data_IF_458539228921
#
_entry.id   IF_458539228921
#
_cell.length_a   1.000
_cell.length_b   1.000
_cell.length_c   1.000
_cell.angle_alpha   90.00
_cell.angle_beta   90.00
_cell.angle_gamma   90.00
#
_symmetry.space_group_name_H-M   'P 1'
#
loop_
_entity.id
_entity.type
_entity.pdbx_description
1 polymer ?
#
# COMPACT_ATOMS: atom_id res chain seq x y z
N UNK A 1 74.14 25.35 23.05
CA UNK A 1 72.86 26.07 23.80
C UNK A 1 71.95 26.30 23.09
N UNK A 2 70.60 25.62 23.34
CA UNK A 2 69.88 24.57 24.08
C UNK A 2 68.40 24.36 23.04
N UNK A 3 68.49 23.04 23.02
CA UNK A 3 67.20 22.74 21.89
C UNK A 3 66.05 22.88 22.44
N UNK A 4 64.83 23.46 22.71
CA UNK A 4 63.35 23.09 23.13
C UNK A 4 62.65 22.25 22.72
N UNK A 5 62.68 21.36 24.35
CA UNK A 5 61.77 20.45 24.35
C UNK A 5 60.14 20.74 24.66
N UNK A 6 59.52 20.24 23.63
CA UNK A 6 57.85 20.49 24.11
C UNK A 6 57.06 18.99 24.46
N UNK A 7 56.52 19.38 25.85
CA UNK A 7 55.78 18.27 26.39
C UNK A 7 54.27 18.04 26.05
N UNK A 8 54.08 17.20 25.69
CA UNK A 8 52.70 16.64 25.52
C UNK A 8 51.87 15.77 26.64
N UNK A 9 50.81 16.60 27.15
CA UNK A 9 50.17 16.21 27.96
C UNK A 9 49.04 15.72 27.29
N UNK A 10 48.67 14.00 27.81
CA UNK A 10 47.53 13.14 27.43
C UNK A 10 46.84 13.33 28.23
N UNK A 11 45.87 13.48 28.46
CA UNK A 11 44.80 13.55 29.46
C UNK A 11 44.20 12.23 29.20
N UNK A 12 44.46 10.73 30.24
CA UNK A 12 43.41 9.87 30.11
C UNK A 12 42.15 10.20 31.13
N UNK A 13 41.28 10.04 30.31
CA UNK A 13 39.54 10.55 31.07
C UNK A 13 39.24 8.79 31.06
N UNK A 14 39.43 8.51 32.34
CA UNK A 14 38.44 7.14 33.03
C UNK A 14 37.00 7.65 33.40
N UNK A 15 36.08 7.36 32.94
CA UNK A 15 34.54 6.92 32.44
C UNK A 15 34.46 6.05 33.36
N UNK A 16 33.86 6.39 34.72
CA UNK A 16 33.48 5.55 35.77
C UNK A 16 32.14 5.21 35.30
N UNK A 17 31.52 4.43 34.60
CA UNK A 17 30.59 3.66 34.70
C UNK A 17 29.86 3.56 35.99
N UNK A 18 28.78 4.64 36.12
CA UNK A 18 27.77 4.17 37.22
C UNK A 18 26.39 4.04 36.72
N UNK A 19 25.92 2.87 37.05
CA UNK A 19 24.93 1.63 36.27
C UNK A 19 23.84 2.74 36.27
N UNK A 20 23.04 3.03 34.79
CA UNK A 20 21.67 2.81 34.52
C UNK A 20 22.23 1.49 33.34
N UNK A 21 21.50 0.10 33.78
CA UNK A 21 21.88 -0.97 32.74
C UNK A 21 20.73 -1.16 31.65
N UNK A 22 20.76 0.05 30.19
CA UNK A 22 20.03 -0.34 29.46
C UNK A 22 20.26 -1.27 28.85
N UNK A 23 19.31 -2.32 28.73
CA UNK A 23 19.78 -3.37 28.34
C UNK A 23 20.00 -3.45 26.75
N UNK A 24 21.09 -3.17 25.84
CA UNK A 24 21.18 -3.11 24.68
C UNK A 24 20.25 -3.63 23.75
N UNK A 25 19.38 -3.31 23.50
CA UNK A 25 17.98 -4.54 22.92
C UNK A 25 18.74 -5.27 21.41
N UNK A 26 18.24 -6.71 22.32
CA UNK A 26 19.19 -7.87 21.12
C UNK A 26 18.73 -7.31 19.42
N UNK A 27 19.58 -6.72 18.43
CA UNK A 27 19.23 -7.30 17.15
C UNK A 27 19.19 -8.04 16.34
N UNK A 28 17.82 -8.64 15.25
CA UNK A 28 18.07 -9.08 14.60
C UNK A 28 17.05 -8.95 13.57
N UNK A 29 16.60 -9.95 13.07
CA UNK A 29 15.04 -9.98 12.24
C UNK A 29 13.88 -10.52 12.36
N UNK A 30 12.70 -9.45 13.18
CA UNK A 30 11.99 -10.06 14.06
C UNK A 30 10.37 -10.09 13.66
N UNK A 31 9.58 -10.85 13.24
CA UNK A 31 8.14 -10.68 13.20
C UNK A 31 7.92 -10.51 14.57
N UNK A 32 6.62 -9.61 14.85
CA UNK A 32 5.82 -9.49 16.02
C UNK A 32 4.55 -9.52 15.48
N UNK A 33 3.61 -10.51 16.05
CA UNK A 33 2.12 -10.31 15.85
C UNK A 33 1.56 -10.11 17.65
N UNK A 34 0.55 -9.63 17.42
CA UNK A 34 -0.91 -9.51 18.36
C UNK A 34 -2.04 -9.15 17.40
N UNK A 35 -2.86 -10.00 18.38
CA UNK A 35 -4.00 -10.19 18.52
C UNK A 35 -5.37 -9.73 19.46
N UNK A 36 -6.11 -9.31 19.38
CA UNK A 36 -7.21 -8.19 20.12
C UNK A 36 -8.49 -8.77 19.22
N UNK A 37 -9.43 -8.81 20.17
CA UNK A 37 -10.92 -9.06 19.41
C UNK A 37 -10.63 -9.43 18.09
N UNK A 38 -11.02 -9.04 16.89
CA UNK A 38 -11.18 -9.52 15.40
C UNK A 38 -10.43 -9.07 14.54
N UNK A 39 -9.35 -8.59 15.46
CA UNK A 39 -8.00 -7.81 14.56
C UNK A 39 -6.81 -8.58 14.95
N UNK A 40 -5.87 -9.09 13.97
CA UNK A 40 -4.70 -9.50 13.82
C UNK A 40 -3.69 -8.01 13.64
N UNK A 41 -2.70 -7.60 14.36
CA UNK A 41 -1.53 -6.40 14.10
C UNK A 41 -0.43 -7.24 14.25
N UNK A 42 0.96 -6.92 13.25
CA UNK A 42 2.07 -7.24 13.61
C UNK A 42 3.00 -6.49 12.74
N UNK A 43 4.18 -6.43 12.84
CA UNK A 43 5.08 -6.12 12.10
C UNK A 43 6.28 -6.91 11.40
N UNK A 44 6.80 -6.74 10.47
CA UNK A 44 7.99 -7.67 9.84
C UNK A 44 8.97 -7.05 9.69
N UNK A 45 10.09 -7.58 9.75
CA UNK A 45 11.49 -7.47 9.62
C UNK A 45 12.08 -6.67 10.54
N UNK A 46 11.19 -6.04 11.69
CA UNK A 46 11.80 -5.49 12.95
C UNK A 46 13.33 -5.81 13.36
N UNK A 47 14.02 -4.60 13.49
CA UNK A 47 15.67 -4.64 14.21
C UNK A 47 15.45 -4.96 15.62
N UNK A 48 14.04 -4.55 16.17
CA UNK A 48 14.40 -5.05 17.10
C UNK A 48 12.85 -5.62 18.22
N UNK A 49 12.50 -6.49 18.91
CA UNK A 49 11.12 -6.42 19.55
C UNK A 49 10.26 -5.59 20.34
N UNK A 50 11.40 -4.64 21.20
CA UNK A 50 10.34 -3.65 21.37
C UNK A 50 10.30 -2.62 20.35
N UNK A 51 10.89 -2.10 19.13
CA UNK A 51 10.76 -1.26 18.39
C UNK A 51 9.47 -1.91 17.74
N UNK A 52 8.98 -2.91 17.57
CA UNK A 52 7.91 -3.67 16.76
C UNK A 52 6.88 -3.38 17.89
N UNK A 53 6.87 -3.69 19.10
CA UNK A 53 5.98 -3.02 19.68
C UNK A 53 5.37 -1.97 20.07
N UNK A 54 6.47 -0.97 20.11
CA UNK A 54 6.20 0.73 19.93
C UNK A 54 5.10 0.77 18.90
N UNK A 55 5.26 0.54 17.89
CA UNK A 55 4.13 0.38 16.60
C UNK A 55 2.85 -0.52 17.03
N UNK A 56 2.82 -1.50 17.30
CA UNK A 56 1.97 -2.45 17.29
C UNK A 56 1.16 -1.99 18.06
N UNK A 57 1.42 -1.41 19.59
CA UNK A 57 0.66 -1.44 20.66
C UNK A 57 -0.62 0.19 19.90
N UNK A 58 -0.06 1.08 19.53
CA UNK A 58 -1.13 2.17 18.92
C UNK A 58 -2.05 1.48 18.11
N UNK A 59 -1.36 0.74 16.81
CA UNK A 59 -2.29 0.16 15.88
C UNK A 59 -3.64 -0.11 16.73
N UNK A 60 -3.21 -1.29 17.80
CA UNK A 60 -4.49 -2.08 17.95
C UNK A 60 -5.24 -1.36 19.07
N UNK A 61 -4.83 -0.45 19.76
CA UNK A 61 -5.81 0.27 20.15
C UNK A 61 -6.69 1.28 19.20
N UNK A 62 -5.97 2.20 18.49
CA UNK A 62 -6.81 2.31 17.12
C UNK A 62 -7.54 2.19 16.02
N UNK A 63 -7.15 0.75 16.04
CA UNK A 63 -7.71 0.08 14.46
C UNK A 63 -9.02 0.18 14.43
N UNK A 64 -10.02 0.31 13.04
CA UNK A 64 -11.49 0.04 13.24
C UNK A 64 -11.65 -0.77 11.75
N UNK A 65 -12.50 -1.49 12.01
CA UNK A 65 -12.86 -1.58 10.41
C UNK A 65 -14.81 -1.58 10.43
N UNK A 66 -14.68 -2.01 9.25
CA UNK A 66 -16.72 -2.19 8.93
C UNK A 66 -16.61 -3.21 8.46
N UNK A 67 -17.67 -3.89 7.95
CA UNK A 67 -18.07 -4.99 7.23
C UNK A 67 -18.11 -4.39 5.59
N UNK A 68 -17.01 -5.19 4.59
CA UNK A 68 -16.44 -4.67 2.95
C UNK A 68 -17.78 -4.17 2.43
N UNK A 69 -18.15 -2.68 2.13
CA UNK A 69 -19.07 -2.38 1.37
C UNK A 69 -19.79 -3.28 -0.09
N UNK A 70 -20.88 -3.33 -0.07
CA UNK A 70 -21.81 -4.06 -1.41
C UNK A 70 -21.15 -3.06 -1.98
N UNK A 71 -20.86 -4.09 -3.28
CA UNK A 71 -20.95 -3.48 -4.75
C UNK A 71 -22.15 -2.04 -5.09
N UNK A 72 -21.83 -0.82 -5.21
CA UNK A 72 -22.59 0.23 -5.54
C UNK A 72 -23.07 -0.05 -6.92
N UNK A 73 -24.65 -0.40 -7.23
CA UNK A 73 -25.66 -0.90 -8.26
C UNK A 73 -25.71 0.22 -9.29
N UNK A 74 -25.60 1.42 -8.99
CA UNK A 74 -25.85 2.70 -9.49
C UNK A 74 -24.99 3.11 -10.76
N UNK A 75 -25.64 4.03 -11.46
CA UNK A 75 -24.80 4.75 -12.36
C UNK A 75 -23.84 5.62 -11.73
N UNK A 76 -22.52 6.31 -12.44
CA UNK A 76 -22.21 6.03 -14.20
C UNK A 76 -21.62 5.09 -14.31
N UNK A 77 -21.99 4.56 -15.42
CA UNK A 77 -21.01 3.40 -16.34
C UNK A 77 -19.55 4.12 -16.64
N UNK A 78 -18.34 3.43 -16.38
CA UNK A 78 -16.96 3.56 -16.60
C UNK A 78 -17.25 4.44 -18.24
N UNK A 79 -17.63 3.83 -19.26
CA UNK A 79 -17.99 4.82 -20.62
C UNK A 79 -18.49 6.12 -20.56
N UNK A 80 -19.19 5.99 -19.66
CA UNK A 80 -20.31 7.29 -19.62
C UNK A 80 -19.16 8.75 -19.29
N UNK A 81 -18.49 7.82 -18.42
CA UNK A 81 -17.00 8.50 -17.62
C UNK A 81 -15.76 9.49 -18.64
N UNK A 82 -15.96 8.33 -19.58
CA UNK A 82 -14.58 8.95 -20.79
C UNK A 82 -15.14 10.58 -21.29
N UNK A 83 -13.96 11.10 -21.51
CA UNK A 83 -14.22 12.17 -22.02
C UNK A 83 -14.40 12.08 -23.62
N UNK A 84 -15.82 12.83 -24.15
CA UNK A 84 -15.77 13.00 -25.25
C UNK A 84 -15.33 14.23 -26.37
N UNK A 85 -15.48 13.67 -28.01
CA UNK A 85 -15.05 14.80 -28.91
C UNK A 85 -14.74 16.55 -28.32
N UNK A 86 -13.80 16.83 -27.90
CA UNK A 86 -13.72 18.67 -28.13
C UNK A 86 -13.73 18.78 -26.26
N UNK A 87 -14.58 18.08 -25.26
CA UNK A 87 -14.05 18.45 -23.95
C UNK A 87 -12.83 19.10 -23.68
N UNK A 88 -12.01 18.38 -23.94
CA UNK A 88 -10.45 18.90 -23.75
C UNK A 88 -10.13 20.09 -25.18
N UNK A 89 -9.78 20.96 -25.24
CA UNK A 89 -9.63 21.61 -26.76
C UNK A 89 -8.54 20.84 -27.06
N UNK A 90 -8.91 20.60 -28.88
CA UNK A 90 -8.29 19.96 -29.52
C UNK A 90 -7.48 18.82 -29.66
N UNK A 91 -8.26 17.70 -28.57
CA UNK A 91 -8.46 16.27 -28.10
C UNK A 91 -9.76 15.67 -28.71
N UNK A 92 -9.38 14.71 -29.84
CA UNK A 92 -10.90 14.00 -29.97
C UNK A 92 -10.71 12.53 -29.85
N UNK A 93 -11.45 11.64 -29.19
CA UNK A 93 -11.45 10.32 -29.46
C UNK A 93 -11.03 9.68 -30.54
N UNK A 94 -10.01 8.76 -30.83
CA UNK A 94 -9.27 7.97 -32.05
C UNK A 94 -9.88 7.11 -32.14
N UNK A 95 -11.12 6.78 -33.52
CA UNK A 95 -11.75 6.00 -34.28
C UNK A 95 -11.60 4.99 -33.84
N UNK A 96 -12.79 4.24 -33.51
CA UNK A 96 -12.60 2.29 -32.93
C UNK A 96 -11.68 2.03 -32.11
N UNK A 97 -11.09 3.07 -31.21
CA UNK A 97 -10.55 2.82 -29.98
C UNK A 97 -11.19 2.48 -28.50
N UNK A 98 -12.73 3.27 -29.05
CA UNK A 98 -13.30 3.10 -27.43
C UNK A 98 -13.80 1.67 -27.32
N UNK A 99 -13.30 0.78 -26.16
CA UNK A 99 -13.31 -0.63 -25.84
C UNK A 99 -13.69 -0.54 -24.18
N UNK A 100 -14.66 -1.57 -24.11
CA UNK A 100 -15.42 -2.01 -22.96
C UNK A 100 -14.59 -3.56 -22.69
N UNK A 101 -14.05 -3.60 -21.40
CA UNK A 101 -14.09 -5.43 -20.88
C UNK A 101 -14.89 -5.25 -19.74
N UNK A 102 -15.67 -6.60 -19.52
CA UNK A 102 -16.58 -6.73 -18.59
C UNK A 102 -15.99 -7.91 -17.24
N UNK A 103 -15.94 -8.20 -16.32
CA UNK A 103 -15.63 -9.16 -15.92
C UNK A 103 -13.94 -9.98 -16.26
N UNK A 104 -14.35 -11.55 -16.45
CA UNK A 104 -13.32 -12.07 -17.01
C UNK A 104 -12.44 -11.61 -18.57
N UNK A 105 -13.38 -10.45 -18.79
CA UNK A 105 -12.90 -9.93 -20.13
C UNK A 105 -12.08 -8.77 -19.84
N UNK A 106 -11.52 -8.44 -18.94
CA UNK A 106 -10.27 -7.71 -18.72
C UNK A 106 -9.01 -8.84 -19.26
N UNK A 107 -8.51 -10.06 -18.95
CA UNK A 107 -7.87 -10.72 -18.99
C UNK A 107 -7.16 -10.30 -20.90
N UNK A 108 -7.97 -10.23 -21.93
CA UNK A 108 -8.04 -10.00 -23.16
C UNK A 108 -7.42 -8.47 -23.26
N UNK A 109 -7.08 -7.34 -22.67
CA UNK A 109 -6.86 -6.28 -22.52
C UNK A 109 -5.20 -5.96 -21.52
N UNK A 110 -5.30 -6.59 -20.51
CA UNK A 110 -4.04 -6.50 -19.24
C UNK A 110 -3.97 -7.80 -18.96
N UNK A 111 -3.06 -8.69 -20.04
CA UNK A 111 -2.92 -10.06 -20.11
C UNK A 111 -1.35 -10.43 -18.45
N UNK A 112 -2.02 -10.83 -17.44
CA UNK A 112 -1.18 -10.89 -16.07
C UNK A 112 -1.28 -9.77 -15.14
N UNK A 113 -1.89 -8.64 -15.69
CA UNK A 113 -1.60 -7.78 -14.56
C UNK A 113 -3.61 -7.87 -14.17
N UNK A 114 -4.40 -8.43 -15.01
CA UNK A 114 -5.81 -8.24 -14.71
C UNK A 114 -6.30 -9.29 -13.29
N UNK A 115 -4.98 -10.34 -13.25
CA UNK A 115 -5.43 -10.60 -11.78
C UNK A 115 -5.34 -9.90 -10.53
N UNK A 116 -4.68 -9.12 -10.53
CA UNK A 116 -4.38 -8.09 -9.58
C UNK A 116 -6.06 -7.37 -9.19
N UNK A 117 -6.37 -6.93 -10.26
CA UNK A 117 -7.87 -6.31 -10.42
C UNK A 117 -8.79 -7.11 -9.80
N UNK A 118 -8.84 -8.29 -10.29
CA UNK A 118 -9.94 -9.20 -10.00
C UNK A 118 -9.74 -9.80 -8.04
N UNK A 119 -8.19 -9.76 -7.67
CA UNK A 119 -8.17 -9.63 -6.37
C UNK A 119 -8.77 -8.41 -5.32
N UNK A 120 -9.75 -7.14 -5.97
CA UNK A 120 -10.60 -6.13 -6.01
C UNK A 120 -11.88 -6.11 -6.10
N UNK A 121 -12.53 -7.49 -6.66
CA UNK A 121 -13.77 -7.50 -7.02
C UNK A 121 -13.80 -6.61 -8.82
N UNK A 122 -12.73 -6.49 -9.21
CA UNK A 122 -12.93 -5.47 -10.62
C UNK A 122 -14.53 -6.00 -11.58
N UNK A 123 -15.52 -4.90 -12.06
CA UNK A 123 -16.58 -5.13 -12.34
C UNK A 123 -16.38 -5.05 -13.92
N UNK A 124 -15.59 -3.68 -14.24
CA UNK A 124 -15.57 -3.43 -15.95
C UNK A 124 -14.76 -2.31 -15.98
N UNK A 125 -14.31 -2.27 -17.68
CA UNK A 125 -13.18 -0.97 -17.60
C UNK A 125 -13.70 -0.41 -18.96
N UNK A 126 -13.65 0.89 -18.97
CA UNK A 126 -13.65 1.44 -20.19
C UNK A 126 -12.75 2.22 -20.77
N UNK A 127 -12.23 1.88 -21.87
CA UNK A 127 -10.81 2.39 -22.51
C UNK A 127 -10.84 3.11 -23.81
N UNK A 128 -10.43 4.35 -23.98
CA UNK A 128 -9.95 5.07 -24.91
C UNK A 128 -8.80 5.55 -25.57
N UNK A 129 -8.49 5.80 -26.42
CA UNK A 129 -7.45 6.72 -27.24
C UNK A 129 -7.90 8.25 -27.63
N UNK A 130 -6.60 8.92 -27.28
CA UNK A 130 -7.61 10.47 -27.49
C UNK A 130 -6.19 10.80 -28.52
N UNK A 131 -6.64 11.44 -29.53
CA UNK A 131 -5.27 11.83 -30.46
C UNK A 131 -5.57 13.89 -30.85
N UNK A 132 -4.83 14.50 -31.14
CA UNK A 132 -4.32 16.02 -31.37
C UNK A 132 -3.94 15.90 -32.52
N UNK A 133 -4.90 17.02 -33.25
CA UNK A 133 -4.60 16.57 -35.39
C UNK A 133 -3.19 18.15 -35.37
N UNK A 134 -3.04 18.82 -34.69
CA UNK A 134 -2.03 19.51 -34.22
C UNK A 134 -0.85 19.09 -33.64
N UNK A 135 -0.65 17.87 -33.19
CA UNK A 135 0.85 17.11 -32.94
C UNK A 135 1.31 15.96 -33.85
N UNK A 136 2.24 14.53 -33.68
CA UNK A 136 2.24 13.88 -34.28
C UNK A 136 1.23 13.09 -34.30
N UNK A 137 0.92 11.88 -34.95
CA UNK A 137 -0.23 10.67 -34.64
C UNK A 137 0.05 9.84 -33.65
N UNK A 138 1.53 9.52 -33.16
CA UNK A 138 2.24 8.60 -32.08
C UNK A 138 1.88 9.82 -30.75
N UNK A 139 1.44 10.74 -30.43
CA UNK A 139 1.69 11.89 -29.70
C UNK A 139 -0.34 11.74 -28.69
N UNK A 140 -0.55 10.49 -28.62
CA UNK A 140 -1.58 9.65 -28.37
C UNK A 140 -1.71 9.78 -26.68
N UNK A 141 -2.70 10.30 -26.01
CA UNK A 141 -3.09 9.99 -24.72
C UNK A 141 -4.28 8.64 -24.33
N UNK A 142 -3.94 7.55 -23.66
CA UNK A 142 -4.71 6.66 -23.57
C UNK A 142 -5.61 6.75 -21.41
N UNK A 143 -6.70 6.95 -21.71
CA UNK A 143 -7.77 6.81 -20.72
C UNK A 143 -8.43 5.35 -20.73
N UNK A 144 -7.89 5.04 -19.20
CA UNK A 144 -8.61 3.77 -18.81
C UNK A 144 -9.53 4.12 -17.35
N UNK A 145 -10.93 3.59 -17.38
CA UNK A 145 -11.44 4.22 -16.65
C UNK A 145 -12.46 2.79 -15.98
N UNK A 146 -11.56 2.01 -14.73
CA UNK A 146 -11.83 0.90 -14.17
C UNK A 146 -12.99 1.21 -13.08
N UNK A 147 -14.31 0.79 -12.92
CA UNK A 147 -15.33 0.19 -11.71
C UNK A 147 -15.01 -1.11 -11.17
N UNK A 148 -14.57 -0.42 -9.87
CA UNK A 148 -13.90 -1.82 -8.94
C UNK A 148 -14.77 -1.89 -7.49
N UNK A 149 -16.54 -1.49 -8.02
CA UNK A 149 -17.81 -1.73 -7.40
C UNK A 149 -17.97 -0.95 -6.16
N UNK A 150 -16.82 -1.21 -5.30
CA UNK A 150 -16.50 0.05 -4.02
C UNK A 150 -15.51 0.66 -3.93
N UNK A 151 -15.77 1.53 -3.51
CA UNK A 151 -14.80 2.94 -2.91
C UNK A 151 -13.64 2.14 -2.42
N UNK A 152 -13.63 1.25 -1.55
CA UNK A 152 -12.48 0.33 -0.78
C UNK A 152 -11.54 -0.40 -1.86
N UNK A 153 -11.99 -1.66 -3.15
CA UNK A 153 -11.74 -1.86 -3.91
C UNK A 153 -10.83 -1.04 -5.11
N UNK A 154 -11.36 0.11 -5.49
CA UNK A 154 -10.79 0.92 -6.35
C UNK A 154 -9.65 1.75 -5.31
N UNK A 155 -9.77 2.17 -4.37
CA UNK A 155 -8.29 2.64 -3.22
C UNK A 155 -7.57 1.62 -3.17
N UNK A 156 -8.37 0.16 -3.21
CA UNK A 156 -6.96 -0.96 -2.73
C UNK A 156 -5.78 -1.12 -4.45
N UNK A 157 -6.71 -0.80 -5.81
CA UNK A 157 -5.85 -0.55 -6.78
C UNK A 157 -4.96 0.61 -6.58
N UNK A 158 -6.03 1.49 -6.29
CA UNK A 158 -4.41 2.75 -6.15
C UNK A 158 -4.13 3.13 -5.01
N UNK A 159 -3.70 2.14 -4.38
CA UNK A 159 -2.74 2.14 -3.37
C UNK A 159 -1.48 1.47 -3.70
N UNK A 160 -1.89 0.26 -4.66
CA UNK A 160 -0.51 -0.58 -5.28
C UNK A 160 0.34 0.06 -6.35
N UNK A 161 0.12 0.96 -6.90
CA UNK A 161 0.77 2.04 -7.05
C UNK A 161 1.43 2.85 -6.89
N UNK A 162 0.87 3.63 -5.75
CA UNK A 162 1.08 4.94 -4.67
C UNK A 162 2.26 4.72 -3.98
N UNK A 163 3.53 5.41 -3.83
CA UNK A 163 4.63 5.76 -2.88
C UNK A 163 4.70 6.76 -2.81
N UNK A 164 5.30 6.54 -1.23
CA UNK A 164 6.18 7.34 -0.54
C UNK A 164 6.25 9.00 -1.16
N UNK A 165 6.24 10.12 -1.38
CA UNK A 165 6.71 11.50 -1.76
C UNK A 165 6.29 11.22 -2.87
N UNK A 166 4.81 10.23 -3.84
CA UNK A 166 5.09 11.02 -4.89
C UNK A 166 4.61 12.44 -5.12
N UNK A 167 4.62 12.56 -6.69
CA UNK A 167 4.02 14.02 -6.77
C UNK A 167 2.37 13.67 -6.99
N UNK A 168 2.21 14.25 -6.05
CA UNK A 168 0.24 14.05 -5.59
C UNK A 168 0.10 15.79 -5.95
N UNK A 169 -1.53 15.33 -7.08
CA UNK A 169 -2.24 15.99 -7.58
C UNK A 169 -3.60 16.58 -7.10
N UNK A 170 -4.14 17.36 -7.34
CA UNK A 170 -5.84 17.99 -6.77
C UNK A 170 -6.29 17.44 -7.76
N UNK A 171 -6.93 16.39 -7.77
CA UNK A 171 -7.93 15.40 -8.74
C UNK A 171 -8.49 13.67 -7.83
N UNK A 172 -9.33 13.69 -7.91
CA UNK A 172 -10.20 12.75 -7.50
C UNK A 172 -10.41 12.74 -5.92
N UNK A 173 -10.38 11.48 -5.30
CA UNK A 173 -10.01 11.77 -3.59
C UNK A 173 -8.20 12.15 -3.62
N UNK A 174 -7.72 11.25 -4.40
CA UNK A 174 -6.03 11.16 -4.23
C UNK A 174 -5.87 10.86 -5.46
N UNK A 175 -4.55 11.69 -5.97
CA UNK A 175 -4.16 11.29 -7.41
C UNK A 175 -2.30 11.39 -7.52
N UNK A 176 -1.56 10.78 -8.08
CA UNK A 176 -0.29 10.96 -8.17
C UNK A 176 0.09 11.72 -9.65
N UNK A 177 0.84 11.62 -9.87
CA UNK A 177 1.37 12.65 -11.35
C UNK A 177 2.81 11.90 -11.63
N UNK A 178 3.34 10.80 -12.25
CA UNK A 178 4.50 10.01 -12.07
C UNK A 178 4.72 10.48 -14.00
N UNK A 179 5.84 11.28 -14.20
CA UNK A 179 6.68 10.93 -15.55
C UNK A 179 5.70 11.15 -16.67
N UNK A 180 4.73 9.89 -17.62
CA UNK A 180 3.87 9.93 -18.60
C UNK A 180 2.59 8.98 -17.63
N UNK A 181 2.45 9.00 -16.85
CA UNK A 181 1.03 8.43 -16.22
C UNK A 181 0.58 9.49 -14.77
N UNK A 182 -1.02 9.52 -14.93
CA UNK A 182 -1.98 10.13 -13.43
C UNK A 182 -2.54 8.45 -13.79
N UNK A 183 -2.11 8.60 -12.00
CA UNK A 183 -3.27 7.47 -11.48
C UNK A 183 -3.85 8.07 -10.17
N UNK A 184 -5.10 7.90 -10.52
CA UNK A 184 -6.16 8.75 -9.72
C UNK A 184 -7.39 7.65 -8.93
N UNK A 185 -7.77 7.98 -8.04
CA UNK A 185 -9.12 7.17 -7.62
C UNK A 185 -10.28 8.41 -7.01
N UNK A 186 -11.37 7.73 -7.52
CA UNK A 186 -12.81 8.58 -6.82
C UNK A 186 -14.18 7.67 -7.06
N UNK A 187 -14.67 7.87 -5.75
CA UNK A 187 -15.54 6.54 -5.32
C UNK A 187 -15.72 5.35 -5.73
N UNK A 188 -15.86 4.92 -6.42
CA UNK A 188 -15.23 2.98 -7.20
C UNK A 188 -14.94 3.37 -8.11
N UNK A 189 -14.08 4.34 -8.37
CA UNK A 189 -13.78 4.23 -9.57
C UNK A 189 -12.10 4.66 -9.46
N UNK A 190 -11.12 3.49 -10.27
CA UNK A 190 -10.01 3.95 -10.67
C UNK A 190 -9.78 4.46 -12.11
N UNK A 191 -8.75 5.53 -12.33
CA UNK A 191 -8.69 5.69 -13.11
C UNK A 191 -7.10 6.20 -13.93
N UNK A 192 -6.64 5.61 -15.06
CA UNK A 192 -4.89 5.71 -15.22
C UNK A 192 -5.50 6.37 -16.97
N UNK A 193 -4.19 7.72 -16.81
CA UNK A 193 -4.65 8.77 -17.81
C UNK A 193 -3.11 8.02 -18.16
N UNK A 194 -2.50 7.39 -19.60
CA UNK A 194 -1.55 7.27 -20.22
C UNK A 194 -0.88 8.03 -21.15
N UNK A 195 0.58 9.19 -21.32
CA UNK A 195 0.93 9.59 -22.67
C UNK A 195 2.13 8.17 -22.73
N UNK A 196 2.16 8.68 -24.32
CA UNK A 196 3.59 7.87 -24.95
C UNK A 196 4.68 9.18 -25.10
N UNK A 197 4.48 9.94 -24.88
CA UNK A 197 5.41 11.22 -24.90
C UNK A 197 5.28 12.40 -23.67
N UNK A 198 6.81 12.41 -23.70
CA UNK A 198 7.02 13.63 -22.38
C UNK A 198 7.03 14.61 -22.95
N UNK A 199 5.96 15.79 -23.35
CA UNK A 199 5.96 16.98 -23.93
C UNK A 199 4.90 18.42 -22.31
N UNK A 200 5.15 19.10 -22.47
CA UNK A 200 4.42 19.92 -21.74
C UNK A 200 2.94 20.28 -21.65
N UNK A 201 2.62 20.11 -23.27
CA UNK A 201 1.32 20.26 -23.84
C UNK A 201 0.58 19.01 -23.71
N UNK A 202 1.24 17.84 -23.88
CA UNK A 202 0.56 16.39 -23.58
C UNK A 202 0.34 16.54 -22.06
N UNK A 203 0.99 16.87 -20.68
CA UNK A 203 0.74 16.71 -19.89
C UNK A 203 -0.14 17.94 -19.21
N UNK A 204 -0.05 18.76 -19.68
CA UNK A 204 -1.23 19.99 -19.33
C UNK A 204 -2.50 19.13 -19.79
N UNK A 205 -3.02 18.59 -21.02
CA UNK A 205 -4.12 17.75 -21.72
C UNK A 205 -3.92 16.84 -20.79
N UNK A 206 -3.41 16.22 -20.13
CA UNK A 206 -3.81 14.94 -19.25
C UNK A 206 -4.33 15.20 -18.17
N UNK A 207 -3.80 16.64 -17.37
CA UNK A 207 -4.35 17.51 -16.23
C UNK A 207 -6.19 17.93 -16.56
N UNK A 208 -6.25 18.44 -17.85
CA UNK A 208 -7.31 18.63 -18.23
C UNK A 208 -8.48 17.32 -18.32
N UNK A 209 -8.00 16.43 -18.72
CA UNK A 209 -8.59 15.59 -18.66
C UNK A 209 -8.88 14.44 -17.29
N UNK A 210 -7.91 14.68 -16.74
CA UNK A 210 -8.50 14.58 -15.42
C UNK A 210 -9.15 15.35 -14.89
N UNK A 211 -9.13 16.29 -14.10
CA UNK A 211 -10.37 17.30 -14.16
C UNK A 211 -11.69 17.12 -14.72
N UNK A 212 -11.57 16.95 -15.72
CA UNK A 212 -13.00 16.62 -16.48
C UNK A 212 -13.57 15.59 -16.08
N UNK A 213 -12.61 13.97 -16.14
CA UNK A 213 -13.77 12.63 -15.10
C UNK A 213 -13.59 13.24 -13.97
N UNK A 214 -12.76 13.66 -13.22
CA UNK A 214 -12.77 14.27 -11.10
C UNK A 214 -14.50 14.55 -11.23
N UNK A 215 -15.34 15.80 -12.43
CA UNK A 215 -16.30 16.59 -12.10
C UNK A 215 -17.24 15.36 -12.43
N UNK A 216 -17.24 14.89 -13.60
CA UNK A 216 -18.24 14.13 -13.70
C UNK A 216 -18.38 12.82 -12.73
N UNK A 217 -17.41 12.83 -11.59
CA UNK A 217 -17.76 11.47 -10.74
C UNK A 217 -18.21 12.50 -9.16
N UNK A 218 -19.50 12.28 -9.26
CA UNK A 218 -20.04 12.99 -8.36
C UNK A 218 -19.89 12.45 -6.88
N UNK A 219 -19.56 11.00 -6.65
CA UNK A 219 -19.53 10.73 -4.82
C UNK A 219 -17.72 9.96 -4.92
N UNK A 220 -17.19 11.33 -4.27
CA UNK A 220 -16.09 10.87 -3.73
C UNK A 220 -15.57 9.18 -3.05
N UNK A 221 -16.79 8.78 -2.32
CA UNK A 221 -16.71 7.79 -1.77
C UNK A 221 -15.83 8.08 -0.65
N UNK A 222 -14.92 7.03 0.49
CA UNK A 222 -13.94 7.07 1.53
C UNK A 222 -13.44 6.40 1.28
N UNK A 223 -11.72 6.41 2.03
CA UNK A 223 -11.12 5.45 2.88
C UNK A 223 -11.88 4.43 3.08
N UNK A 224 -11.07 3.68 3.17
CA UNK A 224 -11.16 2.11 3.96
C UNK A 224 -11.13 2.59 5.51
N UNK A 225 -11.65 2.42 6.38
CA UNK A 225 -11.72 2.98 7.49
C UNK A 225 -10.55 2.03 8.35
N UNK A 226 -10.15 0.86 7.99
CA UNK A 226 -9.00 0.49 8.43
C UNK A 226 -7.61 1.35 7.98
N UNK A 227 -7.36 1.79 7.09
CA UNK A 227 -6.60 2.51 6.23
C UNK A 227 -6.75 3.86 7.44
N UNK A 228 -7.92 4.46 7.71
CA UNK A 228 -8.34 5.70 8.11
C UNK A 228 -7.69 5.73 9.31
N UNK A 229 -7.60 4.57 9.72
CA UNK A 229 -7.53 4.42 11.86
C UNK A 229 -6.22 4.22 11.56
N UNK A 230 -5.47 4.11 11.20
CA UNK A 230 -3.78 3.76 11.62
C UNK A 230 -3.36 5.20 11.94
N UNK A 231 -2.48 4.94 13.37
CA UNK A 231 -1.95 6.13 14.20
C UNK A 231 -1.03 6.73 12.86
N UNK A 232 -0.93 8.40 13.09
CA UNK A 232 0.20 9.00 12.19
C UNK A 232 1.49 9.25 12.72
N UNK A 233 1.15 8.92 14.02
CA UNK A 233 2.96 9.13 15.04
C UNK A 233 3.98 7.84 14.03
N UNK A 234 4.55 8.23 13.51
CA UNK A 234 5.90 7.62 12.99
C UNK A 234 5.19 6.74 11.65
N UNK A 235 4.45 6.87 11.14
CA UNK A 235 3.73 6.18 9.88
C UNK A 235 4.62 7.40 8.96
N UNK A 236 5.17 6.39 7.74
CA UNK A 236 5.63 7.31 6.72
C UNK A 236 4.56 7.04 5.68
N UNK A 237 3.69 8.34 5.84
CA UNK A 237 2.84 8.72 5.10
C UNK A 237 2.84 8.36 3.72
N UNK A 238 1.95 8.10 2.71
CA UNK A 238 1.58 7.33 1.53
C UNK A 238 2.19 5.81 1.41
N UNK A 239 2.55 5.34 2.45
CA UNK A 239 2.83 4.27 2.32
C UNK A 239 1.90 2.95 2.47
N UNK A 240 0.50 3.59 2.91
CA UNK A 240 -0.43 2.51 3.32
C UNK A 240 -0.96 1.82 1.55
N UNK A 241 -1.40 0.63 2.45
CA UNK A 241 -1.56 -0.16 1.07
C UNK A 241 -2.69 -1.26 1.48
N UNK A 242 -4.09 -1.03 1.19
CA UNK A 242 -5.10 -1.60 1.48
C UNK A 242 -5.27 -2.97 0.45
N UNK A 243 -5.84 -4.12 1.28
CA UNK A 243 -5.73 -5.71 0.66
C UNK A 243 -6.95 -6.61 1.08
N UNK A 244 -7.44 -7.63 0.80
CA UNK A 244 -8.40 -8.17 0.89
C UNK A 244 -8.13 -9.77 0.91
N UNK A 245 -7.35 -10.13 0.02
CA UNK A 245 -6.96 -11.42 -0.85
C UNK A 245 -5.42 -12.11 -0.79
N UNK A 246 -4.92 -12.83 -0.29
CA UNK A 246 -3.95 -13.76 -0.48
C UNK A 246 -3.31 -13.13 -1.85
N UNK A 247 -3.67 -12.64 -3.05
CA UNK A 247 -2.95 -12.33 -3.76
C UNK A 247 -2.75 -10.78 -3.98
N UNK A 248 -3.87 -9.81 -3.46
CA UNK A 248 -3.50 -8.69 -3.66
C UNK A 248 -2.37 -8.67 -2.25
N UNK A 249 -2.01 -9.33 -1.03
CA UNK A 249 -0.68 -9.27 0.05
C UNK A 249 0.54 -9.57 -0.80
N UNK A 250 0.41 -10.89 -1.71
CA UNK A 250 1.58 -11.26 -2.25
C UNK A 250 1.92 -9.93 -3.37
N UNK A 251 1.38 -9.27 -3.54
CA UNK A 251 1.97 -8.32 -4.79
C UNK A 251 2.26 -6.99 -3.51
N UNK A 252 2.25 -6.82 -2.37
CA UNK A 252 2.45 -6.09 -1.16
C UNK A 252 3.86 -6.31 -0.20
N UNK A 253 3.59 -7.34 -0.27
CA UNK A 253 4.83 -8.22 0.57
C UNK A 253 4.26 -10.11 0.50
N UNK A 254 5.17 -10.19 -0.19
CA UNK A 254 4.88 -12.17 -0.35
C UNK A 254 5.41 -12.51 1.15
N UNK A 255 4.38 -12.97 1.67
CA UNK A 255 4.00 -13.95 2.87
C UNK A 255 4.44 -15.64 2.73
N UNK A 256 4.09 -16.10 1.81
CA UNK A 256 3.65 -17.70 1.59
C UNK A 256 3.21 -17.70 0.88
N UNK A 257 3.10 -19.06 -0.37
CA UNK A 257 1.88 -19.34 -1.39
C UNK A 257 0.93 -19.90 -0.74
N UNK A 258 0.88 -20.29 0.65
CA UNK A 258 -0.37 -20.79 1.22
C UNK A 258 -0.87 -19.55 2.05
N UNK A 259 -2.55 -19.80 1.65
CA UNK A 259 -2.92 -18.91 2.37
C UNK A 259 -3.24 -19.16 4.78
N UNK A 260 -1.95 -18.57 4.65
CA UNK A 260 -1.34 -18.81 6.15
C UNK A 260 -1.99 -17.97 7.28
N UNK A 261 -2.13 -16.67 6.83
CA UNK A 261 -2.98 -15.36 7.08
C UNK A 261 -4.35 -15.33 7.32
N UNK A 262 -4.73 -17.22 6.45
CA UNK A 262 -6.68 -17.09 6.53
C UNK A 262 -7.14 -16.06 5.90
N UNK A 263 -6.73 -15.13 4.86
CA UNK A 263 -7.25 -14.06 4.05
C UNK A 263 -8.89 -14.71 2.97
N UNK A 264 -9.82 -13.80 3.31
CA UNK A 264 -10.62 -14.24 2.36
C UNK A 264 -11.84 -12.96 1.84
N UNK A 265 -12.67 -13.49 1.46
CA UNK A 265 -13.85 -12.16 0.99
C UNK A 265 -14.02 -11.32 2.16
N UNK A 266 -14.59 -11.44 3.23
CA UNK A 266 -14.64 -10.63 4.44
C UNK A 266 -13.61 -10.05 5.11
N UNK A 267 -12.73 -10.74 4.87
CA UNK A 267 -11.38 -9.45 5.81
C UNK A 267 -10.80 -8.43 4.99
N UNK A 268 -10.52 -7.78 5.78
CA UNK A 268 -9.73 -6.20 5.40
C UNK A 268 -8.48 -6.03 6.01
N UNK A 269 -7.72 -5.81 5.07
CA UNK A 269 -6.02 -5.58 5.22
C UNK A 269 -5.47 -4.28 4.92
N UNK A 270 -4.53 -3.87 5.44
CA UNK A 270 -3.78 -2.77 5.84
C UNK A 270 -2.62 -3.14 5.90
N UNK A 271 -1.43 -3.08 4.88
CA UNK A 271 0.10 -2.56 5.36
C UNK A 271 0.56 -1.44 5.24
N UNK A 272 1.31 -0.87 5.99
CA UNK A 272 1.81 0.52 5.97
C UNK A 272 3.39 0.45 6.63
N UNK A 273 4.16 1.28 6.15
CA UNK A 273 5.62 1.55 6.68
C UNK A 273 5.57 2.63 8.06
N UNK A 274 6.53 2.48 9.08
CA UNK A 274 6.24 2.76 10.06
C UNK A 274 7.75 3.00 10.52
N UNK A 275 8.47 4.62 11.18
CA UNK A 275 9.59 4.14 11.43
C UNK A 275 10.04 4.01 13.08
N UNK A 276 11.14 3.03 12.93
CA UNK A 276 11.21 2.72 14.00
C UNK A 276 12.99 3.19 15.04
N UNK A 277 12.97 4.45 15.60
CA UNK A 277 14.70 4.32 15.43
C UNK A 277 14.72 5.42 14.04
N UNK A 278 16.02 5.01 13.31
CA UNK A 278 16.71 5.13 12.30
C UNK A 278 16.17 3.90 11.19
N UNK A 279 15.49 2.53 11.67
CA UNK A 279 15.18 1.87 10.99
C UNK A 279 13.28 2.26 10.50
N UNK A 280 13.15 1.75 9.23
CA UNK A 280 12.04 1.45 8.72
C UNK A 280 11.03 -0.27 8.69
N UNK A 281 10.10 -0.26 8.91
CA UNK A 281 9.54 -1.37 9.19
C UNK A 281 8.16 -1.27 8.35
N UNK A 282 7.63 -2.81 8.46
CA UNK A 282 6.22 -2.81 7.11
C UNK A 282 5.14 -3.23 8.64
N UNK A 283 4.57 -2.54 9.49
CA UNK A 283 3.27 -2.83 10.25
C UNK A 283 1.94 -3.54 9.14
N UNK A 284 1.41 -4.41 9.62
CA UNK A 284 -0.23 -4.98 8.99
C UNK A 284 -0.92 -4.63 10.07
N UNK A 285 -2.40 -4.42 9.65
CA UNK A 285 -3.50 -4.81 10.41
C UNK A 285 -4.33 -5.60 9.31
N UNK A 286 -4.96 -6.56 9.85
CA UNK A 286 -6.31 -7.28 9.28
C UNK A 286 -7.66 -7.38 10.47
N UNK A 287 -8.71 -6.90 9.83
CA UNK A 287 -9.51 -6.98 10.40
C UNK A 287 -10.30 -8.60 9.89
N UNK A 288 -11.15 -9.59 10.74
CA UNK A 288 -11.60 -10.82 10.46
C UNK A 288 -13.02 -10.49 10.61
N UNK A 289 -13.82 -11.40 9.78
CA UNK A 289 -15.42 -11.44 10.37
C UNK A 289 -15.96 -11.98 11.69
N UNK A 290 -14.88 -12.53 12.50
CA UNK A 290 -15.00 -13.34 14.20
C UNK A 290 -13.38 -12.95 14.58
N UNK A 291 -13.55 -12.94 16.06
CA UNK A 291 -12.82 -12.45 16.95
C UNK A 291 -11.75 -14.30 16.70
N UNK A 292 -12.55 -15.25 16.66
CA UNK A 292 -12.58 -16.72 16.16
C UNK A 292 -11.58 -16.82 15.29
N UNK A 293 -11.88 -16.35 14.10
CA UNK A 293 -10.75 -16.42 12.86
C UNK A 293 -9.85 -15.74 12.70
N UNK A 294 -9.90 -14.34 13.67
CA UNK A 294 -8.06 -13.38 14.12
C UNK A 294 -7.51 -14.70 14.80
N UNK A 295 -7.89 -15.62 15.98
CA UNK A 295 -7.27 -16.36 16.42
C UNK A 295 -6.86 -17.42 15.63
N UNK A 296 -7.67 -17.74 14.80
CA UNK A 296 -7.52 -18.99 13.30
C UNK A 296 -6.38 -18.67 12.88
N UNK A 297 -6.06 -17.69 12.63
CA UNK A 297 -5.07 -16.90 11.52
C UNK A 297 -3.69 -16.33 12.60
N UNK A 298 -3.83 -15.86 13.68
CA UNK A 298 -2.57 -15.80 14.76
C UNK A 298 -1.85 -17.42 14.91
N UNK A 299 -3.11 -18.37 15.02
CA UNK A 299 -2.63 -19.36 15.19
C UNK A 299 -1.34 -20.39 13.85
N UNK A 300 -2.06 -20.00 13.55
CA UNK A 300 -1.77 -20.32 11.66
C UNK A 300 -0.76 -19.84 11.26
N UNK A 301 -0.57 -18.51 11.19
CA UNK A 301 0.90 -18.08 10.75
C UNK A 301 1.81 -17.91 11.63
N UNK A 302 1.55 -18.01 12.99
CA UNK A 302 2.89 -18.55 14.02
C UNK A 302 3.35 -20.02 13.90
N UNK A 303 2.26 -20.79 13.87
CA UNK A 303 2.92 -22.09 13.56
C UNK A 303 3.46 -22.30 11.94
N UNK A 304 3.09 -21.39 11.30
CA UNK A 304 4.16 -21.45 10.05
C UNK A 304 5.76 -20.88 10.34
N UNK A 305 5.56 -19.72 10.44
CA UNK A 305 6.86 -19.47 11.07
C UNK A 305 7.73 -20.39 12.08
N UNK A 306 7.37 -21.03 12.69
CA UNK A 306 8.27 -21.79 13.44
C UNK A 306 8.44 -23.17 12.59
N UNK A 307 7.72 -23.44 11.74
CA UNK A 307 8.04 -24.68 10.87
C UNK A 307 8.84 -23.90 9.62
N UNK A 308 8.88 -23.00 9.54
CA UNK A 308 9.55 -21.88 8.27
C UNK A 308 11.37 -21.92 9.26
N UNK A 309 11.55 -22.40 10.59
CA UNK A 309 12.84 -22.10 11.32
C UNK A 309 13.14 -20.41 12.18
N UNK A 310 11.68 -19.79 11.60
CA UNK A 310 11.64 -18.92 12.73
C UNK A 310 11.92 -19.08 14.45
N UNK A 311 12.96 -18.84 15.10
CA UNK A 311 13.03 -19.20 16.41
C UNK A 311 12.35 -18.19 17.30
N UNK A 312 11.22 -18.80 17.99
CA UNK A 312 10.55 -17.71 19.09
C UNK A 312 10.90 -17.34 19.95
N UNK A 313 11.16 -16.17 20.38
CA UNK A 313 11.53 -15.37 21.44
C UNK A 313 10.37 -14.30 22.54
N UNK A 314 10.85 -14.09 23.58
CA UNK A 314 10.11 -13.66 24.35
C UNK A 314 9.81 -12.08 23.67
N UNK A 315 8.25 -11.48 24.60
CA UNK A 315 7.90 -10.23 23.87
C UNK A 315 6.81 -9.98 25.38
N UNK A 316 6.34 -9.01 25.58
CA UNK A 316 5.57 -8.54 26.30
C UNK A 316 4.13 -8.82 26.03
N UNK A 317 2.78 -8.38 26.64
CA UNK A 317 1.81 -9.18 26.50
C UNK A 317 1.36 -7.93 25.70
N UNK A 318 0.88 -8.05 24.53
CA UNK A 318 -0.25 -7.20 24.00
C UNK A 318 -1.19 -7.90 22.58
N UNK A 319 -2.28 -7.17 23.58
CA UNK A 319 -3.58 -7.74 23.38
C UNK A 319 -3.82 -9.10 24.14
N UNK A 320 -5.01 -9.90 23.18
CA UNK A 320 -4.73 -10.93 24.02
C UNK A 320 -4.07 -12.07 23.66
N UNK A 321 -3.83 -12.28 22.80
CA UNK A 321 -2.14 -12.92 22.21
C UNK A 321 -1.32 -12.06 21.26
N UNK A 322 -0.12 -12.74 21.67
CA UNK A 322 1.15 -11.75 21.02
C UNK A 322 2.30 -13.17 21.04
N UNK A 323 2.58 -12.62 20.04
CA UNK A 323 4.14 -13.57 19.91
C UNK A 323 5.54 -13.16 19.27
N UNK A 324 6.49 -13.22 19.45
CA UNK A 324 7.55 -12.61 18.60
C UNK A 324 9.08 -13.54 17.88
N UNK A 325 8.83 -13.75 16.80
CA UNK A 325 10.05 -14.55 15.59
C UNK A 325 11.29 -13.69 15.35
N UNK A 326 12.11 -14.24 15.59
CA UNK A 326 13.46 -14.04 15.03
C UNK A 326 14.04 -15.29 13.30
N UNK A 327 13.88 -13.98 13.07
CA UNK A 327 14.56 -15.07 11.84
C UNK A 327 15.48 -15.93 11.49
N UNK A 328 15.91 -16.93 10.93
CA UNK A 328 16.58 -17.74 11.05
C UNK A 328 18.21 -17.11 10.03
N UNK A 329 19.28 -16.52 10.43
CA UNK A 329 20.45 -16.52 9.74
C UNK A 329 20.56 -16.79 8.52
N UNK A 330 20.57 -16.03 7.49
CA UNK A 330 20.65 -16.60 6.03
C UNK A 330 22.52 -16.36 5.97
N UNK A 331 23.11 -17.66 5.98
CA UNK A 331 24.28 -17.94 5.38
C UNK A 331 24.96 -17.48 4.51
N UNK A 332 24.62 -16.10 3.68
CA UNK A 332 24.97 -15.32 2.70
C UNK A 332 25.71 -13.69 3.31
N UNK A 333 25.75 -13.86 4.38
CA UNK A 333 26.55 -12.77 4.72
C UNK A 333 28.19 -12.65 5.30
N UNK A 334 28.46 -13.90 4.92
CA UNK A 334 29.93 -14.03 5.25
C UNK A 334 30.82 -14.67 4.48
N UNK A 335 30.71 -14.05 3.26
CA UNK A 335 31.43 -14.30 1.86
C UNK A 335 32.03 -13.14 1.71
#
# INVERSE_FOLDING_TARGET
MRKATVWLIVAVFSAIALGCGAKVAEKGQYTVLAQKDRFLVGVWDSPTVEGAVEVIKPILDSVQSRPPSKPVEESPKPLDLLPKDGEVPWWNVYEGTVKRYVGGDLFKYIDGAAELYHSYDFVEVATAEYINPKLAADSLIVIDIYDMGTPENAFGIYSQVRYPFANFIRVGNEAIFAEEMIDMWKGRFYIKIQSFELADQIKDAMMRFARLIDKKIREPGDLPLIVKSLPEAGKVKGSEQYFRRQLALNNIKFVSDENVLKLGDDTEGVVAKYRVGEAEVRAFAIAYPTPEKAREAFDSYSSFLEKGGYKRVKVEAIGERSAAFNAPKTETEDR
#
